data_IF_599058958881
#
_entry.id   IF_599058958881
#
_cell.length_a   1.000
_cell.length_b   1.000
_cell.length_c   1.000
_cell.angle_alpha   90.00
_cell.angle_beta   90.00
_cell.angle_gamma   90.00
#
_symmetry.space_group_name_H-M   'P 1'
#
loop_
_entity.id
_entity.type
_entity.pdbx_description
1 polymer ?
#
# COMPACT_ATOMS: atom_id res chain seq x y z
N UNK A 1 -10.86 -60.44 -5.88
CA UNK A 1 -11.44 -59.79 -7.13
C UNK A 1 -10.21 -58.43 -7.32
N UNK A 2 -9.23 -58.34 -8.18
CA UNK A 2 -7.85 -57.19 -8.26
C UNK A 2 -8.97 -56.25 -8.76
N UNK A 3 -8.77 -54.96 -7.78
CA UNK A 3 -9.37 -53.27 -8.61
C UNK A 3 -8.74 -53.09 -9.30
N UNK A 4 -7.32 -53.20 -9.69
CA UNK A 4 -6.58 -52.76 -10.95
C UNK A 4 -6.69 -53.57 -11.64
N UNK A 5 -7.09 -54.50 -11.91
CA UNK A 5 -7.34 -55.19 -12.97
C UNK A 5 -8.50 -54.92 -13.86
N UNK A 6 -9.82 -54.99 -13.08
CA UNK A 6 -11.12 -54.37 -13.01
C UNK A 6 -10.85 -53.05 -13.58
N UNK A 7 -10.05 -52.25 -12.80
CA UNK A 7 -10.13 -50.58 -13.53
C UNK A 7 -9.44 -50.70 -15.32
N UNK A 8 -8.38 -51.64 -15.37
CA UNK A 8 -7.73 -51.42 -16.97
C UNK A 8 -8.81 -52.33 -17.79
N UNK A 9 -9.76 -53.22 -17.08
CA UNK A 9 -10.73 -53.82 -18.09
C UNK A 9 -11.59 -53.03 -18.78
N UNK A 10 -11.90 -52.00 -17.82
CA UNK A 10 -12.78 -50.75 -17.82
C UNK A 10 -12.56 -49.71 -19.01
N UNK A 11 -10.76 -49.26 -18.50
CA UNK A 11 -10.43 -48.20 -19.32
C UNK A 11 -10.20 -48.88 -20.68
N UNK A 12 -9.85 -50.23 -21.05
CA UNK A 12 -9.57 -50.84 -22.26
C UNK A 12 -11.06 -50.70 -23.39
N UNK A 13 -12.55 -50.72 -22.54
CA UNK A 13 -13.43 -50.79 -23.01
C UNK A 13 -14.19 -49.48 -23.07
N UNK A 14 -13.24 -48.18 -22.24
CA UNK A 14 -14.18 -46.95 -23.10
C UNK A 14 -12.91 -46.58 -23.92
N UNK A 15 -11.91 -46.85 -23.77
CA UNK A 15 -10.89 -46.46 -24.95
C UNK A 15 -10.96 -47.34 -26.50
N UNK A 16 -11.98 -48.45 -26.58
CA UNK A 16 -12.23 -49.39 -27.38
C UNK A 16 -12.45 -49.09 -29.06
N UNK A 17 -13.57 -47.96 -28.42
CA UNK A 17 -14.54 -47.35 -30.21
C UNK A 17 -13.78 -45.65 -30.22
N UNK A 18 -14.14 -45.40 -31.47
CA UNK A 18 -13.81 -43.69 -31.59
C UNK A 18 -14.75 -42.96 -30.59
N UNK A 19 -16.10 -43.06 -30.81
CA UNK A 19 -17.41 -42.75 -30.13
C UNK A 19 -16.99 -42.78 -28.23
N UNK A 20 -16.64 -43.68 -27.85
CA UNK A 20 -16.41 -43.94 -26.76
C UNK A 20 -14.91 -43.01 -26.01
N UNK A 21 -14.30 -42.99 -26.83
CA UNK A 21 -13.23 -42.17 -27.13
C UNK A 21 -13.37 -40.95 -26.93
N UNK A 22 -14.34 -40.06 -27.94
CA UNK A 22 -14.82 -39.00 -28.04
C UNK A 22 -15.78 -38.54 -26.45
N UNK A 23 -16.96 -39.94 -26.08
CA UNK A 23 -18.02 -39.58 -24.88
C UNK A 23 -16.61 -39.29 -23.66
N UNK A 24 -15.50 -40.03 -23.28
CA UNK A 24 -14.43 -40.36 -22.48
C UNK A 24 -13.91 -38.60 -22.31
N UNK A 25 -13.40 -38.32 -23.23
CA UNK A 25 -13.06 -36.87 -23.63
C UNK A 25 -13.52 -35.88 -23.37
N UNK A 26 -15.15 -35.64 -23.58
CA UNK A 26 -16.29 -34.45 -23.26
C UNK A 26 -16.67 -34.31 -21.81
N UNK A 27 -16.53 -36.02 -20.73
CA UNK A 27 -16.25 -36.39 -19.31
C UNK A 27 -15.47 -35.45 -18.75
N UNK A 28 -13.95 -35.57 -19.20
CA UNK A 28 -12.88 -35.04 -18.46
C UNK A 28 -12.98 -33.77 -19.13
N UNK A 29 -12.95 -33.29 -20.19
CA UNK A 29 -13.03 -31.67 -21.17
C UNK A 29 -13.83 -30.49 -20.73
N UNK A 30 -15.13 -30.86 -19.58
CA UNK A 30 -16.16 -30.33 -19.30
C UNK A 30 -15.74 -29.93 -18.24
N UNK A 31 -15.48 -30.65 -16.76
CA UNK A 31 -14.93 -30.05 -16.18
C UNK A 31 -13.40 -29.56 -15.90
N UNK A 32 -12.95 -29.93 -16.85
CA UNK A 32 -11.11 -29.28 -16.69
C UNK A 32 -11.55 -27.96 -17.54
N UNK A 33 -12.43 -27.75 -18.43
CA UNK A 33 -12.33 -26.67 -18.83
C UNK A 33 -13.02 -25.60 -17.94
N UNK A 34 -14.68 -26.01 -17.27
CA UNK A 34 -14.58 -24.87 -16.38
C UNK A 34 -13.66 -24.81 -14.98
N UNK A 35 -13.20 -25.45 -14.53
CA UNK A 35 -12.07 -25.80 -13.57
C UNK A 35 -10.77 -24.59 -13.75
N UNK A 36 -10.87 -24.53 -15.26
CA UNK A 36 -9.56 -24.29 -15.88
C UNK A 36 -9.53 -22.71 -16.28
N UNK A 37 -11.04 -22.47 -16.89
CA UNK A 37 -11.50 -21.00 -16.53
C UNK A 37 -12.09 -20.42 -15.71
N UNK A 38 -12.32 -21.12 -14.88
CA UNK A 38 -12.71 -20.07 -13.36
C UNK A 38 -11.28 -20.22 -12.55
N UNK A 39 -9.80 -21.03 -12.70
CA UNK A 39 -8.95 -20.77 -12.30
C UNK A 39 -8.13 -19.29 -12.70
N UNK A 40 -8.37 -19.31 -13.99
CA UNK A 40 -7.71 -18.48 -14.91
C UNK A 40 -7.91 -16.85 -14.41
N UNK A 41 -9.60 -16.93 -14.44
CA UNK A 41 -10.54 -15.90 -14.10
C UNK A 41 -10.39 -15.24 -12.99
N UNK A 42 -10.05 -16.28 -11.94
CA UNK A 42 -9.99 -15.96 -10.59
C UNK A 42 -8.38 -15.70 -10.29
N UNK A 43 -7.30 -16.19 -10.96
CA UNK A 43 -5.95 -16.21 -10.93
C UNK A 43 -5.49 -14.56 -10.53
N UNK A 44 -6.18 -13.93 -11.23
CA UNK A 44 -5.63 -12.31 -11.12
C UNK A 44 -6.91 -11.35 -10.90
N UNK A 45 -7.71 -11.50 -9.84
CA UNK A 45 -8.85 -10.63 -10.33
C UNK A 45 -8.44 -9.15 -10.26
N UNK A 46 -7.31 -8.46 -10.16
CA UNK A 46 -6.85 -7.26 -10.44
C UNK A 46 -6.19 -6.84 -11.39
N UNK A 47 -6.07 -7.92 -12.31
CA UNK A 47 -4.88 -8.09 -13.51
C UNK A 47 -5.13 -6.38 -14.50
N UNK A 48 -6.97 -6.87 -14.72
CA UNK A 48 -7.27 -5.55 -15.66
C UNK A 48 -7.36 -3.81 -14.69
N UNK A 49 -7.21 -3.46 -13.81
CA UNK A 49 -7.37 -2.25 -12.67
C UNK A 49 -6.27 -1.28 -13.36
N UNK A 50 -5.05 -1.24 -14.10
CA UNK A 50 -4.17 -0.69 -14.50
C UNK A 50 -4.78 -0.10 -15.58
N UNK A 51 -5.90 -0.38 -16.12
CA UNK A 51 -6.85 -0.28 -17.46
C UNK A 51 -7.83 0.63 -16.99
N UNK A 52 -8.29 0.91 -15.46
CA UNK A 52 -9.51 1.43 -15.15
C UNK A 52 -9.05 3.12 -14.49
N UNK A 53 -9.68 3.78 -15.12
CA UNK A 53 -9.75 5.38 -14.62
C UNK A 53 -9.74 5.57 -13.36
N UNK A 54 -8.80 6.21 -12.60
CA UNK A 54 -9.11 6.26 -11.17
C UNK A 54 -8.65 7.95 -10.89
N UNK A 55 -9.72 8.99 -10.15
CA UNK A 55 -9.47 9.85 -9.44
C UNK A 55 -8.31 9.97 -8.07
N UNK A 56 -7.47 10.33 -7.86
CA UNK A 56 -7.32 10.63 -6.56
C UNK A 56 -6.80 12.16 -6.29
N UNK A 57 -7.49 12.78 -4.76
CA UNK A 57 -7.73 14.11 -4.65
C UNK A 57 -6.57 14.28 -3.22
N UNK A 58 -5.48 14.77 -3.31
CA UNK A 58 -5.14 15.66 -2.01
C UNK A 58 -5.76 16.68 -1.39
N UNK A 59 -6.67 16.65 -0.56
CA UNK A 59 -6.75 17.70 0.45
C UNK A 59 -5.85 17.99 1.61
N UNK A 60 -5.27 16.99 1.90
CA UNK A 60 -4.31 16.65 3.27
C UNK A 60 -3.86 18.14 3.26
N UNK A 61 -4.17 18.83 4.33
CA UNK A 61 -3.44 20.17 4.97
C UNK A 61 -1.97 19.82 5.00
N UNK A 62 -1.56 18.81 5.44
CA UNK A 62 -0.43 18.34 6.39
C UNK A 62 -0.65 18.68 8.09
N UNK A 63 0.80 18.05 9.03
CA UNK A 63 0.89 18.59 9.99
C UNK A 63 1.75 18.90 10.31
N UNK A 64 2.28 19.05 11.75
CA UNK A 64 3.68 19.71 12.26
C UNK A 64 4.02 19.40 13.14
N UNK A 65 4.91 18.30 13.23
CA UNK A 65 5.14 17.52 14.58
C UNK A 65 5.66 18.38 15.99
N UNK A 66 5.29 17.72 16.38
CA UNK A 66 6.26 18.28 18.56
C UNK A 66 7.64 18.51 18.20
N UNK A 67 8.30 18.57 17.01
CA UNK A 67 10.05 18.54 16.76
C UNK A 67 9.99 19.88 15.94
N UNK A 68 8.53 20.64 15.77
CA UNK A 68 8.77 21.94 14.64
C UNK A 68 8.52 20.85 13.02
N UNK A 69 9.44 19.95 12.96
CA UNK A 69 8.94 19.61 11.13
C UNK A 69 7.89 19.21 10.45
N UNK A 70 7.36 19.58 9.23
CA UNK A 70 6.15 19.53 8.83
C UNK A 70 6.29 18.38 8.08
N UNK A 71 5.22 17.65 8.19
CA UNK A 71 4.62 16.25 7.72
C UNK A 71 3.60 16.56 6.68
N UNK A 72 3.86 15.95 5.59
CA UNK A 72 2.71 16.20 4.73
C UNK A 72 2.69 15.18 3.71
N UNK A 73 1.94 14.01 4.42
CA UNK A 73 1.38 12.46 3.72
C UNK A 73 0.68 12.18 2.68
N UNK A 74 -0.15 13.00 2.79
CA UNK A 74 -1.64 13.36 1.63
C UNK A 74 -1.06 13.39 0.59
N UNK A 75 0.27 14.23 0.66
CA UNK A 75 0.63 14.40 -1.09
C UNK A 75 1.20 13.40 -1.26
N UNK A 76 2.79 12.45 -0.86
CA UNK A 76 3.16 11.65 -0.91
C UNK A 76 2.33 10.24 -1.40
N UNK A 77 1.14 10.03 -0.88
CA UNK A 77 0.42 9.26 -0.93
C UNK A 77 -0.45 9.38 -1.98
N UNK A 78 -0.55 10.38 -2.30
CA UNK A 78 -1.85 10.81 -3.86
C UNK A 78 -0.49 10.45 -5.07
N UNK A 79 0.92 10.96 -5.06
CA UNK A 79 1.98 10.56 -6.13
C UNK A 79 2.28 9.70 -5.76
N UNK A 80 2.37 8.08 -4.60
CA UNK A 80 2.41 6.67 -4.75
C UNK A 80 1.27 5.96 -5.63
N UNK A 81 0.00 6.68 -5.41
CA UNK A 81 -1.59 5.95 -5.91
C UNK A 81 -0.68 5.59 -7.61
N UNK A 82 -0.68 7.09 -8.23
CA UNK A 82 -0.32 7.71 -9.49
C UNK A 82 0.72 6.70 -10.07
N UNK A 83 2.32 6.41 -9.02
CA UNK A 83 3.16 5.80 -9.51
C UNK A 83 3.20 4.44 -9.33
N UNK A 84 2.10 3.64 -8.65
CA UNK A 84 2.07 2.37 -8.58
C UNK A 84 1.28 1.75 -9.52
N UNK A 85 1.04 2.33 -10.50
CA UNK A 85 -0.16 2.03 -11.70
C UNK A 85 -0.73 0.95 -11.35
N UNK A 86 -1.35 0.63 -10.24
CA UNK A 86 -2.64 0.06 -9.61
C UNK A 86 -4.02 0.32 -10.37
N UNK A 87 -3.79 1.22 -10.23
CA UNK A 87 -5.11 1.81 -11.46
C UNK A 87 -4.79 3.00 -12.68
N UNK A 88 -5.38 2.88 -13.87
CA UNK A 88 -4.72 4.35 -14.31
C UNK A 88 -5.25 5.45 -13.02
N UNK A 89 -4.73 5.99 -12.58
CA UNK A 89 -4.57 7.59 -11.91
C UNK A 89 -4.29 8.36 -12.11
N UNK A 90 -5.41 9.55 -11.71
CA UNK A 90 -5.12 11.08 -12.07
C UNK A 90 -5.28 11.84 -10.78
N UNK A 91 -4.40 12.43 -11.18
CA UNK A 91 -4.39 13.00 -9.85
C UNK A 91 -4.98 14.46 -10.40
N UNK A 92 -6.38 14.67 -9.65
CA UNK A 92 -7.62 16.24 -9.99
C UNK A 92 -7.27 16.76 -8.55
N UNK A 93 -8.06 17.99 -8.83
CA UNK A 93 -9.11 18.76 -8.10
C UNK A 93 -10.39 17.81 -7.58
N UNK A 94 -10.59 18.08 -6.45
CA UNK A 94 -11.97 17.68 -5.65
C UNK A 94 -13.43 18.02 -6.26
N UNK A 95 -13.38 18.70 -7.28
CA UNK A 95 -14.49 18.92 -8.08
C UNK A 95 -14.17 18.48 -9.26
N UNK A 96 -13.21 17.87 -10.01
CA UNK A 96 -13.01 17.04 -11.04
C UNK A 96 -13.21 15.72 -10.36
N UNK A 97 -13.29 15.49 -9.52
CA UNK A 97 -12.95 14.10 -9.27
C UNK A 97 -14.35 13.83 -8.60
N UNK A 98 -15.09 14.44 -7.97
CA UNK A 98 -16.65 14.45 -7.89
C UNK A 98 -17.41 14.44 -9.29
N UNK A 99 -16.98 15.35 -10.69
CA UNK A 99 -18.15 15.47 -11.42
C UNK A 99 -17.40 14.36 -12.45
N UNK A 100 -16.34 14.02 -12.46
CA UNK A 100 -15.14 12.56 -13.09
C UNK A 100 -16.38 11.31 -12.73
N UNK A 101 -16.35 11.04 -11.05
CA UNK A 101 -17.22 10.19 -10.67
C UNK A 101 -18.54 10.21 -11.54
N UNK A 102 -18.95 11.17 -11.47
CA UNK A 102 -20.59 11.39 -11.62
C UNK A 102 -20.99 11.00 -12.99
N UNK A 103 -20.02 11.89 -13.97
CA UNK A 103 -20.32 11.15 -15.18
C UNK A 103 -19.55 10.37 -16.43
N UNK A 104 -18.94 9.67 -15.37
CA UNK A 104 -18.24 8.08 -15.80
C UNK A 104 -16.79 8.28 -16.46
N UNK A 105 -16.17 9.44 -16.25
CA UNK A 105 -14.65 9.78 -16.33
C UNK A 105 -13.93 8.81 -15.67
N UNK A 106 -14.14 8.43 -14.24
CA UNK A 106 -13.67 8.00 -13.76
C UNK A 106 -14.57 7.04 -13.27
N UNK A 107 -13.70 6.05 -12.84
CA UNK A 107 -14.42 4.45 -12.03
C UNK A 107 -15.15 5.01 -10.51
N UNK A 108 -13.71 5.77 -9.76
CA UNK A 108 -14.32 5.97 -8.52
C UNK A 108 -12.68 6.82 -8.45
N UNK A 109 -13.34 7.73 -7.51
CA UNK A 109 -12.18 8.53 -6.66
C UNK A 109 -11.72 8.56 -5.50
N UNK A 110 -10.47 8.68 -4.96
CA UNK A 110 -9.72 8.58 -3.59
C UNK A 110 -9.84 9.77 -3.14
N UNK A 111 -9.55 10.25 -1.53
CA UNK A 111 -10.31 11.69 -1.71
C UNK A 111 -9.13 11.43 -0.26
N UNK A 112 -8.05 12.17 -0.13
CA UNK A 112 -6.92 12.06 1.21
C UNK A 112 -7.56 13.21 1.75
N UNK A 113 -8.32 13.36 3.38
CA UNK A 113 -9.43 14.42 3.84
C UNK A 113 -8.26 15.42 4.10
N UNK A 114 -8.85 16.84 4.09
CA UNK A 114 -7.46 17.78 5.24
C UNK A 114 -6.92 17.20 6.51
N UNK A 115 -7.29 16.32 7.27
CA UNK A 115 -6.93 16.14 8.50
C UNK A 115 -5.96 14.55 8.25
N UNK A 116 -5.86 14.32 7.54
CA UNK A 116 -5.22 13.26 6.97
C UNK A 116 -4.02 12.99 7.67
N UNK A 117 -2.42 13.98 7.28
CA UNK A 117 -1.50 13.60 8.15
C UNK A 117 -1.37 14.32 8.99
N UNK A 118 -2.37 14.53 9.84
CA UNK A 118 -2.42 15.11 11.48
C UNK A 118 -3.05 13.92 12.20
N UNK A 119 -3.89 13.11 11.71
CA UNK A 119 -4.12 11.54 12.21
C UNK A 119 -3.40 10.76 11.96
N UNK A 120 -2.01 10.70 11.10
CA UNK A 120 -1.56 9.52 11.10
C UNK A 120 -0.40 10.34 12.26
N UNK A 121 0.05 11.59 12.73
CA UNK A 121 0.88 12.12 13.14
C UNK A 121 0.64 12.15 14.77
N UNK A 122 -1.28 11.97 15.01
CA UNK A 122 -1.20 11.84 16.54
C UNK A 122 -1.32 10.61 17.32
N UNK A 123 -0.36 9.53 16.55
CA UNK A 123 0.12 8.23 17.51
C UNK A 123 1.14 8.72 17.87
N UNK A 124 1.76 10.21 18.20
CA UNK A 124 2.74 10.31 19.40
C UNK A 124 2.00 10.88 20.18
N UNK A 125 0.97 11.24 19.97
CA UNK A 125 0.09 12.04 20.80
C UNK A 125 -0.46 11.07 22.54
N UNK A 126 -1.32 11.66 23.38
CA UNK A 126 -1.74 10.47 24.28
C UNK A 126 -3.45 10.32 23.74
N UNK A 127 -3.79 11.18 22.72
CA UNK A 127 -5.02 10.49 21.62
C UNK A 127 -5.10 10.20 20.63
N UNK A 128 -4.50 9.21 20.05
CA UNK A 128 -4.25 8.88 18.99
C UNK A 128 -5.42 8.39 17.92
N UNK A 129 -6.09 9.41 16.90
CA UNK A 129 -6.26 8.84 15.94
C UNK A 129 -6.40 8.03 15.02
N UNK A 130 -7.49 7.57 14.05
CA UNK A 130 -7.51 6.94 13.02
C UNK A 130 -7.42 7.65 11.65
N UNK A 131 -6.43 8.01 10.39
CA UNK A 131 -6.23 8.24 9.85
C UNK A 131 -7.77 7.82 8.33
N UNK A 132 -8.36 8.63 8.03
CA UNK A 132 -8.90 7.69 7.44
C UNK A 132 -9.31 8.16 5.47
N UNK A 133 -10.16 7.61 4.55
CA UNK A 133 -9.85 8.27 3.56
C UNK A 133 -11.06 7.93 2.83
N UNK A 134 -11.85 8.86 2.06
CA UNK A 134 -13.06 8.66 1.27
C UNK A 134 -12.88 8.02 0.09
N UNK A 135 -13.55 7.13 -0.46
CA UNK A 135 -13.68 6.18 -1.46
C UNK A 135 -14.83 7.01 -2.09
N UNK A 136 -14.95 7.92 -3.11
CA UNK A 136 -16.37 7.53 -3.97
C UNK A 136 -16.59 7.12 -5.58
N UNK A 137 -17.86 6.63 -5.38
CA UNK A 137 -18.26 5.56 -6.57
C UNK A 137 -19.38 5.88 -7.16
N UNK A 138 -19.64 5.98 -8.36
CA UNK A 138 -21.10 5.99 -9.07
C UNK A 138 -22.22 4.83 -8.39
N UNK A 139 -23.13 4.58 -8.40
CA UNK A 139 -24.26 3.48 -8.08
C UNK A 139 -24.16 2.48 -9.08
N UNK A 140 -23.56 2.62 -9.90
CA UNK A 140 -23.76 1.31 -11.13
C UNK A 140 -22.35 1.15 -11.23
N UNK A 141 -21.22 1.29 -10.47
CA UNK A 141 -19.64 0.36 -10.24
C UNK A 141 -20.20 0.16 -8.73
N UNK A 142 -20.76 0.50 -7.87
CA UNK A 142 -21.06 0.00 -6.68
C UNK A 142 -20.59 -1.22 -6.05
N UNK A 143 -20.95 -1.88 -6.70
CA UNK A 143 -20.58 -3.17 -6.36
C UNK A 143 -19.32 -4.17 -6.56
N UNK A 144 -17.95 -3.15 -7.14
CA UNK A 144 -16.57 -3.35 -6.63
C UNK A 144 -15.93 -2.74 -5.61
N UNK A 145 -16.58 -2.27 -4.78
CA UNK A 145 -16.10 -1.18 -3.77
C UNK A 145 -15.41 -1.80 -3.10
N UNK A 146 -15.45 -2.91 -2.37
CA UNK A 146 -14.68 -3.91 -1.62
C UNK A 146 -13.43 -4.28 -2.29
N UNK A 147 -13.39 -4.46 -3.47
CA UNK A 147 -12.26 -4.92 -4.33
C UNK A 147 -11.43 -3.66 -4.23
N UNK A 148 -12.07 -2.80 -4.78
CA UNK A 148 -11.49 -1.32 -5.26
C UNK A 148 -10.52 -1.21 -3.77
N UNK A 149 -11.39 -0.64 -2.54
CA UNK A 149 -11.15 0.07 -1.34
C UNK A 149 -9.79 -1.47 -0.89
N UNK A 150 -9.93 -2.28 -0.53
CA UNK A 150 -8.70 -3.44 -0.69
C UNK A 150 -7.62 -3.05 -1.19
N UNK A 151 -7.45 -2.88 -2.62
CA UNK A 151 -6.53 -2.70 -3.30
C UNK A 151 -6.18 -1.04 -2.81
N UNK A 152 -6.87 0.08 -2.61
CA UNK A 152 -6.32 0.81 -2.44
C UNK A 152 -5.83 1.27 -1.17
N UNK A 153 -5.95 0.73 0.20
CA UNK A 153 -6.18 0.19 1.62
C UNK A 153 -4.30 -0.43 1.08
N UNK A 154 -4.17 -1.17 0.54
CA UNK A 154 -2.92 -1.71 0.06
C UNK A 154 -1.71 -0.52 -0.25
N UNK A 155 -1.64 -0.08 -0.88
CA UNK A 155 -1.48 1.17 -1.97
C UNK A 155 -0.82 1.96 -1.28
N UNK A 156 -1.77 2.83 0.05
CA UNK A 156 -2.13 3.62 0.76
C UNK A 156 -0.85 2.97 2.21
N UNK A 157 -1.30 1.78 2.63
CA UNK A 157 -0.84 1.28 3.78
C UNK A 157 0.97 1.22 3.31
N UNK A 158 1.44 0.98 2.06
CA UNK A 158 2.46 0.75 1.82
C UNK A 158 3.11 2.24 1.81
N UNK A 159 2.89 2.99 1.18
CA UNK A 159 3.05 4.43 0.57
C UNK A 159 3.05 4.88 2.13
N UNK A 160 2.88 4.84 3.15
CA UNK A 160 2.09 5.42 4.85
C UNK A 160 3.86 5.17 5.19
N UNK A 161 3.57 3.23 5.02
CA UNK A 161 5.03 2.47 6.09
C UNK A 161 6.59 2.79 5.27
N UNK A 162 5.93 3.27 3.97
CA UNK A 162 7.48 3.95 3.59
C UNK A 162 7.82 5.19 4.18
N UNK A 163 6.73 5.91 4.09
CA UNK A 163 7.12 7.48 4.21
C UNK A 163 7.91 7.58 6.49
N UNK A 164 7.32 6.43 7.16
CA UNK A 164 7.34 6.62 8.50
C UNK A 164 8.38 5.84 8.51
N UNK A 165 9.09 4.82 7.43
CA UNK A 165 10.48 4.49 7.51
C UNK A 165 11.36 5.76 7.64
N UNK A 166 11.14 6.40 6.37
CA UNK A 166 12.17 7.00 5.60
C UNK A 166 11.82 8.03 7.12
N UNK A 167 10.90 8.52 7.64
CA UNK A 167 11.11 9.70 8.14
C UNK A 167 11.84 9.23 10.00
N UNK A 168 11.33 7.78 10.40
CA UNK A 168 12.35 7.39 11.44
C UNK A 168 14.08 7.48 11.40
N UNK A 169 14.45 6.58 10.26
CA UNK A 169 15.53 6.70 9.80
C UNK A 169 16.19 8.06 9.43
N UNK A 170 15.67 9.10 9.27
CA UNK A 170 16.50 10.75 9.01
C UNK A 170 16.34 11.31 10.73
N UNK A 171 15.70 10.82 11.76
CA UNK A 171 15.64 11.01 12.92
C UNK A 171 16.42 10.17 13.72
N UNK A 172 16.58 8.97 13.46
CA UNK A 172 17.68 8.71 13.99
C UNK A 172 19.49 9.14 13.37
N UNK A 173 19.50 9.48 12.26
CA UNK A 173 20.73 10.10 11.58
C UNK A 173 20.72 11.35 12.17
N UNK A 174 19.81 11.95 12.72
CA UNK A 174 19.92 13.82 12.93
C UNK A 174 20.37 13.62 14.57
N UNK A 175 19.61 12.27 15.33
CA UNK A 175 19.69 11.94 16.71
C UNK A 175 21.30 11.54 16.95
N UNK A 176 21.92 10.59 16.23
CA UNK A 176 23.24 10.67 16.09
C UNK A 176 24.20 11.80 15.75
N UNK A 177 24.29 12.42 14.96
CA UNK A 177 24.78 13.91 14.78
C UNK A 177 24.68 15.03 16.28
N UNK A 178 23.02 15.10 16.87
CA UNK A 178 23.56 15.70 18.12
C UNK A 178 24.22 14.79 19.01
N UNK A 179 24.30 13.81 19.36
CA UNK A 179 25.07 12.89 20.08
C UNK A 179 26.17 12.98 19.88
N UNK A 180 27.16 13.14 18.79
CA UNK A 180 28.33 13.96 18.29
C UNK A 180 28.93 15.03 18.59
N UNK A 181 27.60 15.88 18.48
CA UNK A 181 28.31 17.37 18.97
C UNK A 181 27.96 17.70 20.25
N UNK A 182 27.28 17.22 20.75
CA UNK A 182 26.89 16.77 22.76
C UNK A 182 28.60 16.05 23.19
N UNK A 183 28.94 15.31 22.26
CA UNK A 183 30.35 14.89 22.47
C UNK A 183 31.41 16.10 22.53
N UNK A 184 31.59 16.19 21.40
CA UNK A 184 32.54 16.69 21.15
C UNK A 184 32.37 18.12 22.00
N UNK A 185 31.16 18.80 22.49
CA UNK A 185 31.69 19.79 23.73
C UNK A 185 31.91 19.28 24.92
N UNK A 186 31.74 18.38 25.39
CA UNK A 186 31.63 17.49 26.41
C UNK A 186 33.52 17.14 26.71
N UNK A 187 34.22 16.86 25.30
CA UNK A 187 36.04 17.20 25.12
C UNK A 187 36.26 18.19 24.99
N UNK A 188 35.71 19.26 24.47
CA UNK A 188 36.15 20.72 25.11
C UNK A 188 35.63 21.32 26.29
N UNK A 189 35.01 20.85 26.99
CA UNK A 189 34.49 20.87 28.46
C UNK A 189 35.81 20.46 29.09
N UNK A 190 36.11 19.16 28.93
CA UNK A 190 37.55 18.30 29.75
C UNK A 190 38.60 19.18 29.25
N UNK A 191 38.90 19.32 28.33
CA UNK A 191 39.71 19.97 27.96
C UNK A 191 40.23 22.15 28.88
N UNK A 192 39.49 22.12 28.93
CA UNK A 192 38.83 23.44 29.61
C UNK A 192 39.33 23.47 30.97
N UNK A 193 38.43 22.07 31.71
CA UNK A 193 38.86 21.86 32.99
C UNK A 193 40.07 21.34 33.19
N UNK A 194 40.81 20.93 32.20
CA UNK A 194 42.28 20.30 32.74
C UNK A 194 43.16 21.32 32.71
N UNK A 195 43.29 22.67 31.75
CA UNK A 195 43.96 24.01 31.69
C UNK A 195 43.51 24.66 32.92
N UNK A 196 42.53 24.59 33.22
CA UNK A 196 41.73 25.35 34.68
C UNK A 196 42.74 24.54 36.05
N UNK A 197 42.81 23.48 35.76
CA UNK A 197 43.39 22.65 37.03
C UNK A 197 44.92 23.19 37.06
N UNK A 198 45.52 23.14 35.80
CA UNK A 198 46.77 23.36 35.72
C UNK A 198 47.48 24.51 36.07
N UNK A 199 46.33 25.23 35.41
CA UNK A 199 46.44 27.12 36.28
C UNK A 199 46.54 27.17 37.32
N UNK A 200 45.41 26.74 38.01
CA UNK A 200 45.41 26.57 39.81
C UNK A 200 46.62 26.09 40.69
N UNK A 201 47.23 25.14 39.76
CA UNK A 201 48.57 24.81 40.33
C UNK A 201 49.66 25.37 40.35
N UNK A 202 49.89 25.89 39.21
CA UNK A 202 50.86 26.96 38.69
C UNK A 202 50.91 28.02 39.41
N UNK A 203 49.81 28.74 40.06
CA UNK A 203 49.27 29.81 40.99
C UNK A 203 49.31 29.34 42.57
N UNK A 204 49.65 28.54 43.01
CA UNK A 204 50.01 28.23 44.73
C UNK A 204 51.41 28.00 45.10
#
# INVERSE_FOLDING_TARGET
MNPVRLALAELRRLTASRLARLALAALVLVPTLYGGLYLYANHDPYGAFPQVPAAVVSDDAGTTLGTGEKLQVGGEVADHLVESKSFDWHRVSHAEAMQGVDDGTYAFAVILPRTFSADLASTAEFTPRQATLVLETNDANNYMTSMIGSQVIKQVTASVAGEVSQTAASRLLLGFSDVHDQLGKAVDGSERLRAGAARADDGA
#
